data_IF_128125706280
#
_entry.id   IF_128125706280
#
_cell.length_a   1.000
_cell.length_b   1.000
_cell.length_c   1.000
_cell.angle_alpha   90.00
_cell.angle_beta   90.00
_cell.angle_gamma   90.00
#
_symmetry.space_group_name_H-M   'P 1'
#
loop_
_entity.id
_entity.type
_entity.pdbx_description
1 polymer ?
#
# COMPACT_ATOMS: atom_id res chain seq x y z
N UNK A 1 -0.61 3.30 18.22
CA UNK A 1 -0.27 2.75 19.63
C UNK A 1 -1.17 1.34 19.60
N UNK A 2 -1.01 0.63 20.43
CA UNK A 2 -1.08 -0.31 20.77
C UNK A 2 -0.96 -1.62 19.59
N UNK A 3 0.27 -1.47 19.09
CA UNK A 3 0.38 -2.66 17.98
C UNK A 3 -0.08 -1.87 17.22
N UNK A 4 -0.82 -1.69 16.97
CA UNK A 4 -1.68 -0.76 15.06
C UNK A 4 -0.83 0.44 14.72
N UNK A 5 -0.85 0.08 13.79
CA UNK A 5 -0.10 1.16 12.45
C UNK A 5 -0.94 2.47 12.53
N UNK A 6 0.14 3.94 12.32
CA UNK A 6 -1.03 4.91 12.18
C UNK A 6 -1.95 4.91 10.90
N UNK A 7 -3.28 4.99 11.16
CA UNK A 7 -4.30 5.29 10.42
C UNK A 7 -3.76 6.77 9.78
N UNK A 8 -3.07 7.12 8.87
CA UNK A 8 -3.86 8.90 8.67
C UNK A 8 -4.74 8.89 7.56
N UNK A 9 -5.69 9.71 8.65
CA UNK A 9 -6.90 10.31 7.51
C UNK A 9 -6.44 11.65 7.17
N UNK A 10 -6.23 11.92 6.43
CA UNK A 10 -5.94 13.36 5.71
C UNK A 10 -6.13 13.45 4.14
N UNK A 11 -6.75 14.70 4.05
CA UNK A 11 -7.66 15.86 2.41
C UNK A 11 -5.76 15.66 1.60
N UNK A 12 -4.86 14.74 1.96
CA UNK A 12 -3.61 14.98 0.89
C UNK A 12 -4.72 14.28 -0.65
N UNK A 13 -5.45 15.04 -1.42
CA UNK A 13 -6.37 14.10 -2.20
C UNK A 13 -5.26 13.75 -3.63
N UNK A 14 -4.77 15.08 -4.28
CA UNK A 14 -3.52 14.72 -4.98
C UNK A 14 -2.24 13.49 -4.76
N UNK A 15 -1.64 14.32 -3.75
CA UNK A 15 -0.82 13.31 -2.69
C UNK A 15 -0.12 11.87 -2.43
N UNK A 16 -1.49 11.37 -2.41
CA UNK A 16 -1.95 10.35 -1.66
C UNK A 16 -0.99 9.07 -2.18
N UNK A 17 -0.44 8.88 -3.36
CA UNK A 17 0.17 7.82 -3.28
C UNK A 17 1.57 8.42 -2.88
N UNK A 18 2.05 9.38 -3.53
CA UNK A 18 3.68 9.83 -3.12
C UNK A 18 3.78 9.47 -1.55
N UNK A 19 2.96 10.16 -0.90
CA UNK A 19 2.81 10.50 0.51
C UNK A 19 2.99 8.55 1.20
N UNK A 20 1.89 8.21 0.60
CA UNK A 20 2.07 6.37 0.90
C UNK A 20 3.09 5.68 0.74
N UNK A 21 3.55 6.18 -0.22
CA UNK A 21 4.90 5.55 -0.92
C UNK A 21 6.24 5.75 -0.22
N UNK A 22 6.51 7.39 0.14
CA UNK A 22 7.57 8.31 1.11
C UNK A 22 7.35 7.11 2.64
N UNK A 23 6.00 6.86 3.14
CA UNK A 23 6.26 5.97 4.64
C UNK A 23 7.10 4.57 4.18
N UNK A 24 6.19 3.99 2.68
CA UNK A 24 6.69 2.50 3.11
C UNK A 24 7.92 2.58 2.84
N UNK A 25 8.97 3.88 2.04
CA UNK A 25 10.41 3.77 1.23
C UNK A 25 11.09 4.34 2.87
N UNK A 26 10.20 5.10 3.82
CA UNK A 26 11.30 5.36 4.93
C UNK A 26 11.05 3.78 5.81
N UNK A 27 9.98 3.01 5.71
CA UNK A 27 10.48 1.63 6.79
C UNK A 27 11.59 0.96 6.14
N UNK A 28 11.16 0.88 5.08
CA UNK A 28 12.56 0.31 3.91
C UNK A 28 13.98 0.31 4.76
N UNK A 29 14.04 1.97 4.80
CA UNK A 29 15.42 2.31 4.90
C UNK A 29 15.72 2.36 6.11
N UNK A 30 14.54 2.05 7.50
CA UNK A 30 15.04 1.84 8.60
C UNK A 30 15.16 0.36 9.01
N UNK A 31 14.76 -1.07 7.94
CA UNK A 31 14.86 -1.77 8.21
C UNK A 31 16.16 -2.43 7.46
N UNK A 32 16.49 -1.50 6.75
CA UNK A 32 18.35 -1.98 6.21
C UNK A 32 19.20 -1.22 6.81
N UNK A 33 18.76 0.00 7.32
CA UNK A 33 19.82 0.15 8.48
C UNK A 33 19.84 -0.86 9.90
N UNK A 34 18.40 -1.38 10.35
CA UNK A 34 18.89 -2.34 11.27
C UNK A 34 19.59 -3.75 11.13
N UNK A 35 19.50 -3.98 9.80
CA UNK A 35 20.21 -5.20 9.10
C UNK A 35 22.02 -5.01 9.18
N UNK A 36 21.99 -3.89 8.61
CA UNK A 36 23.65 -3.32 8.58
C UNK A 36 24.20 -3.25 10.23
N UNK A 37 23.43 -2.74 11.62
CA UNK A 37 23.60 -2.88 12.73
C UNK A 37 23.63 -4.29 12.87
N UNK A 38 23.32 -5.14 12.35
CA UNK A 38 23.15 -6.83 12.90
C UNK A 38 24.40 -7.21 12.28
N UNK A 39 24.66 -7.33 11.04
CA UNK A 39 26.18 -7.41 10.48
C UNK A 39 27.21 -7.12 11.02
N UNK A 40 27.09 -5.48 10.86
CA UNK A 40 28.59 -4.73 11.47
C UNK A 40 28.81 -5.71 13.66
N UNK A 41 27.72 -5.71 13.97
CA UNK A 41 27.71 -6.34 15.45
C UNK A 41 28.22 -8.12 15.66
N UNK A 42 27.71 -8.96 14.69
CA UNK A 42 27.47 -10.42 14.65
C UNK A 42 28.27 -10.95 15.33
N UNK A 43 29.53 -10.79 15.99
CA UNK A 43 30.49 -11.58 16.40
C UNK A 43 30.09 -10.81 17.74
N UNK A 44 29.52 -9.43 18.05
CA UNK A 44 29.26 -9.27 19.42
C UNK A 44 27.81 -9.90 20.20
N UNK A 45 27.09 -10.27 19.43
CA UNK A 45 25.55 -11.13 19.23
C UNK A 45 26.04 -12.45 20.27
N UNK A 46 25.45 -12.43 21.11
CA UNK A 46 25.61 -13.55 21.87
C UNK A 46 24.58 -14.46 21.50
N UNK A 47 25.72 -15.80 21.43
CA UNK A 47 24.78 -17.01 20.44
C UNK A 47 23.52 -17.65 20.33
N UNK A 48 23.04 -17.74 21.36
CA UNK A 48 21.73 -17.64 21.57
C UNK A 48 20.64 -17.08 20.27
N UNK A 49 21.75 -15.96 20.03
CA UNK A 49 20.37 -14.83 19.41
C UNK A 49 20.92 -14.74 18.64
N UNK A 50 22.45 -15.02 17.71
CA UNK A 50 22.57 -15.02 16.25
C UNK A 50 21.65 -15.53 15.50
N UNK A 51 20.87 -16.86 15.33
CA UNK A 51 20.19 -17.45 14.68
C UNK A 51 18.91 -16.01 14.64
N UNK A 52 18.62 -15.74 15.36
CA UNK A 52 17.48 -14.43 15.31
C UNK A 52 17.48 -13.68 14.25
N UNK A 53 18.40 -13.34 14.53
CA UNK A 53 19.56 -11.94 13.78
C UNK A 53 19.66 -12.28 12.27
N UNK A 54 20.08 -13.73 11.91
CA UNK A 54 20.41 -14.58 11.13
C UNK A 54 19.05 -14.41 9.76
N UNK A 55 18.12 -15.10 10.67
CA UNK A 55 16.78 -15.12 10.32
C UNK A 55 15.66 -13.58 9.35
N UNK A 56 15.99 -12.72 10.65
CA UNK A 56 15.57 -11.10 10.13
C UNK A 56 16.50 -10.96 8.87
N UNK A 57 17.99 -10.82 8.95
CA UNK A 57 18.46 -10.83 8.11
C UNK A 57 18.53 -11.48 6.54
N UNK A 58 18.41 -12.65 6.44
CA UNK A 58 17.77 -13.38 5.45
C UNK A 58 16.70 -13.24 5.07
N UNK A 59 15.79 -13.51 5.81
CA UNK A 59 13.87 -12.96 5.12
C UNK A 59 13.24 -12.36 5.95
N UNK A 60 13.26 -10.81 5.76
CA UNK A 60 12.04 -9.78 6.54
C UNK A 60 10.78 -10.68 6.49
N UNK A 61 10.37 -10.91 7.58
CA UNK A 61 8.54 -11.76 7.40
C UNK A 61 8.31 -11.58 8.61
N UNK A 62 6.87 -11.29 9.14
CA UNK A 62 6.05 -10.85 10.28
C UNK A 62 6.70 -11.81 11.30
N UNK A 63 7.28 -13.46 11.48
CA UNK A 63 7.69 -14.10 12.41
C UNK A 63 9.06 -13.29 12.45
N UNK A 64 9.92 -13.05 11.99
CA UNK A 64 11.39 -13.03 12.60
C UNK A 64 11.89 -11.58 12.62
N UNK A 65 10.50 -10.97 12.33
CA UNK A 65 11.20 -9.55 12.75
C UNK A 65 10.13 -9.45 14.52
N UNK A 66 9.38 -10.29 14.98
CA UNK A 66 8.82 -10.05 16.33
C UNK A 66 9.70 -11.03 16.97
N UNK A 67 10.48 -12.13 16.62
CA UNK A 67 11.63 -12.83 17.22
C UNK A 67 12.45 -11.75 17.60
N UNK A 68 13.14 -11.03 16.60
CA UNK A 68 13.90 -9.92 16.47
C UNK A 68 13.76 -8.72 17.97
N UNK A 69 12.03 -8.59 17.43
CA UNK A 69 11.82 -7.27 18.74
C UNK A 69 11.68 -8.03 20.01
N UNK A 70 11.50 -8.75 20.40
CA UNK A 70 11.48 -9.72 21.64
C UNK A 70 12.95 -10.25 22.11
N UNK A 71 13.88 -10.38 21.53
CA UNK A 71 15.36 -10.53 21.66
C UNK A 71 16.28 -9.11 21.94
N UNK A 72 15.74 -7.85 21.31
CA UNK A 72 16.38 -6.88 21.23
C UNK A 72 17.03 -6.35 22.39
N UNK A 73 16.18 -6.14 23.70
CA UNK A 73 16.82 -5.86 25.27
C UNK A 73 18.05 -6.63 25.59
N UNK A 74 17.84 -8.53 25.32
CA UNK A 74 18.92 -9.00 25.82
C UNK A 74 20.22 -9.39 24.80
N UNK A 75 20.02 -8.79 23.64
CA UNK A 75 20.94 -8.21 22.73
C UNK A 75 21.93 -7.46 22.97
N UNK A 76 22.02 -6.08 23.60
CA UNK A 76 22.59 -5.35 24.31
C UNK A 76 23.54 -4.94 23.78
N UNK A 77 22.73 -4.17 22.42
CA UNK A 77 23.56 -3.71 21.05
C UNK A 77 22.92 -2.07 21.78
N UNK A 78 23.03 -1.09 21.74
CA UNK A 78 22.31 0.32 21.66
C UNK A 78 21.79 0.73 20.85
N UNK A 79 22.52 0.80 19.74
CA UNK A 79 21.57 1.10 18.43
C UNK A 79 21.22 0.27 17.87
N UNK A 80 20.68 -0.90 18.36
CA UNK A 80 19.97 -1.87 17.94
C UNK A 80 18.42 -1.76 18.81
N UNK A 81 18.65 -1.42 20.03
CA UNK A 81 17.44 -1.11 21.43
C UNK A 81 16.78 0.38 20.73
N UNK A 82 17.65 1.11 19.96
CA UNK A 82 17.21 2.66 19.56
C UNK A 82 16.00 2.48 19.03
N UNK A 83 16.48 1.60 17.45
CA UNK A 83 15.76 0.95 16.29
C UNK A 83 14.53 -0.02 16.78
N UNK A 84 14.43 -0.47 18.34
CA UNK A 84 13.39 -1.69 18.25
C UNK A 84 11.80 -0.96 17.65
N UNK A 85 11.47 -0.26 17.81
CA UNK A 85 9.99 0.78 17.31
C UNK A 85 10.00 0.64 15.68
N UNK A 86 10.99 0.04 15.40
CA UNK A 86 10.89 0.07 13.41
C UNK A 86 10.91 -1.29 13.76
N UNK A 87 11.62 -2.37 14.12
CA UNK A 87 11.78 -3.64 13.60
C UNK A 87 10.82 -4.47 13.38
N UNK A 88 9.71 -4.53 14.16
CA UNK A 88 8.45 -5.02 13.36
C UNK A 88 7.68 -4.67 11.48
N UNK A 89 7.86 -5.88 10.91
CA UNK A 89 7.50 -5.47 9.58
C UNK A 89 5.55 -4.78 9.75
N UNK A 90 5.65 -4.05 8.42
CA UNK A 90 4.33 -3.36 8.53
C UNK A 90 3.73 -3.92 6.99
N UNK A 91 2.50 -3.59 6.78
CA UNK A 91 1.86 -2.92 5.48
C UNK A 91 1.41 -2.14 5.24
N UNK A 92 1.44 -1.29 4.53
CA UNK A 92 1.46 -0.11 3.84
C UNK A 92 0.50 -0.39 2.63
N UNK A 93 -0.86 0.47 2.98
CA UNK A 93 -2.23 0.51 1.82
C UNK A 93 -2.20 2.39 1.70
N UNK A 94 -1.96 1.91 0.59
CA UNK A 94 -2.51 3.95 -0.08
C UNK A 94 -3.87 3.35 -0.17
N UNK A 95 -5.16 4.57 0.29
CA UNK A 95 -6.52 4.03 -0.19
C UNK A 95 -7.25 5.55 -0.63
N UNK A 96 -7.67 5.63 -1.83
CA UNK A 96 -7.98 6.47 -2.35
C UNK A 96 -9.52 6.24 -3.43
N UNK A 97 -10.10 7.56 -3.35
CA UNK A 97 -11.42 7.78 -5.01
C UNK A 97 -10.91 7.48 -5.87
N UNK A 98 -11.79 7.54 -7.19
CA UNK A 98 -11.36 7.36 -8.62
C UNK A 98 -11.03 8.76 -8.86
N UNK A 99 -11.56 10.12 -8.20
CA UNK A 99 -11.03 11.39 -8.63
C UNK A 99 -9.34 11.29 -8.31
N UNK A 100 -8.50 10.30 -7.23
CA UNK A 100 -7.37 10.87 -6.68
C UNK A 100 -6.57 9.83 -8.20
N UNK A 101 -7.50 8.69 -8.34
CA UNK A 101 -6.97 7.16 -8.87
C UNK A 101 -6.69 7.52 -10.62
N UNK A 102 -7.78 8.28 -11.07
CA UNK A 102 -7.99 8.58 -12.57
C UNK A 102 -7.71 9.66 -12.96
N UNK A 103 -7.81 10.71 -12.23
CA UNK A 103 -7.34 12.17 -12.64
C UNK A 103 -6.29 12.74 -11.78
N UNK A 104 -6.36 13.82 -10.67
CA UNK A 104 -5.93 14.29 -10.58
C UNK A 104 -4.52 13.48 -9.94
N UNK A 105 -4.30 12.82 -8.98
CA UNK A 105 -3.73 12.08 -8.40
C UNK A 105 -2.96 11.01 -9.45
N UNK A 106 -2.96 11.05 -10.32
CA UNK A 106 -2.66 9.75 -11.31
C UNK A 106 -1.21 9.62 -11.56
N UNK A 107 -0.84 10.64 -12.06
CA UNK A 107 0.65 10.83 -12.00
C UNK A 107 2.03 10.08 -10.53
N UNK A 108 1.38 10.38 -9.77
CA UNK A 108 1.86 9.97 -8.56
C UNK A 108 1.56 8.10 -8.46
N UNK A 109 0.30 8.33 -8.70
CA UNK A 109 -0.03 6.59 -8.53
C UNK A 109 0.66 5.57 -9.99
N UNK A 110 0.51 6.47 -10.55
CA UNK A 110 1.61 5.70 -11.88
C UNK A 110 3.34 5.55 -11.72
N UNK A 111 3.56 6.85 -11.21
CA UNK A 111 4.85 6.69 -10.56
C UNK A 111 5.41 5.20 -9.71
N UNK A 112 4.33 5.51 -8.55
CA UNK A 112 4.38 4.37 -7.77
C UNK A 112 4.80 3.03 -8.37
N UNK A 113 3.39 2.84 -8.98
CA UNK A 113 3.36 1.57 -9.73
C UNK A 113 4.55 1.55 -10.65
N UNK A 114 4.82 1.94 -10.76
CA UNK A 114 6.51 1.84 -11.63
C UNK A 114 7.80 1.54 -11.18
N UNK A 115 7.43 1.69 -9.85
CA UNK A 115 8.76 1.05 -8.96
C UNK A 115 8.17 -0.05 -8.12
N UNK A 116 9.22 -0.67 -8.01
CA UNK A 116 9.59 -2.33 -7.32
C UNK A 116 9.09 -1.95 -5.59
N UNK A 117 8.35 -1.42 -4.88
CA UNK A 117 8.37 -1.29 -3.62
C UNK A 117 6.95 -1.83 -3.09
N UNK A 118 6.88 -2.43 -2.19
CA UNK A 118 6.01 -3.39 -1.46
C UNK A 118 5.13 -2.56 -0.75
N UNK A 119 3.68 -1.79 -1.85
CA UNK A 119 2.87 -1.28 -1.40
C UNK A 119 1.77 -1.72 -1.99
N UNK A 120 0.93 -1.81 -0.87
CA UNK A 120 -1.12 -1.99 -1.86
C UNK A 120 -1.26 -0.83 -1.30
N UNK A 121 -2.35 -0.56 -3.01
CA UNK A 121 -3.06 0.15 -3.10
C UNK A 121 -4.42 -0.23 -3.71
N UNK A 122 -5.32 0.32 -3.01
CA UNK A 122 -7.08 0.21 -2.77
C UNK A 122 -7.65 1.53 -3.42
N UNK A 123 -7.45 1.44 -4.78
CA UNK A 123 -9.05 2.19 -5.61
C UNK A 123 -10.23 2.27 -5.17
N UNK A 124 -11.61 3.01 -4.72
CA UNK A 124 -12.62 3.21 -4.59
C UNK A 124 -13.21 3.11 -5.50
N UNK A 125 -13.74 2.59 -6.94
CA UNK A 125 -14.20 3.25 -7.94
C UNK A 125 -14.93 3.73 -7.98
N UNK A 126 -15.84 4.77 -7.54
CA UNK A 126 -17.24 5.19 -7.00
C UNK A 126 -18.03 6.01 -8.26
N UNK A 127 -17.22 6.37 -9.63
CA UNK A 127 -17.56 6.59 -10.65
C UNK A 127 -17.72 7.57 -10.94
N UNK A 128 -18.08 8.58 -9.55
CA UNK A 128 -18.11 10.11 -9.42
C UNK A 128 -17.37 10.49 -8.87
N UNK A 129 -17.01 12.12 -8.62
CA UNK A 129 -16.54 12.84 -7.54
C UNK A 129 -17.73 12.74 -6.18
N UNK A 130 -17.31 11.66 -5.59
CA UNK A 130 -18.08 11.51 -4.40
C UNK A 130 -18.11 12.72 -3.17
N UNK A 131 -16.89 12.99 -2.96
CA UNK A 131 -16.61 13.53 -1.71
C UNK A 131 -16.58 15.19 -2.14
N UNK A 132 -16.99 15.61 -3.62
CA UNK A 132 -17.40 16.84 -4.04
C UNK A 132 -18.57 17.72 -4.41
N UNK A 133 -19.39 16.58 -4.50
CA UNK A 133 -20.55 16.30 -5.39
C UNK A 133 -21.07 15.81 -6.46
N UNK A 134 -20.60 14.28 -6.55
CA UNK A 134 -20.94 13.77 -7.78
C UNK A 134 -20.70 14.53 -8.75
N UNK A 135 -19.62 15.12 -9.15
CA UNK A 135 -18.96 15.30 -10.36
C UNK A 135 -18.74 14.27 -11.64
N UNK A 136 -18.71 14.08 -12.93
CA UNK A 136 -17.88 13.53 -13.76
C UNK A 136 -16.31 13.41 -13.48
N UNK A 137 -15.92 12.14 -13.76
CA UNK A 137 -14.59 11.54 -13.38
C UNK A 137 -14.23 10.85 -14.32
N UNK A 138 -12.98 10.50 -14.79
CA UNK A 138 -12.40 9.92 -15.97
C UNK A 138 -12.78 8.34 -15.51
N UNK A 139 -13.51 8.04 -14.17
CA UNK A 139 -13.93 6.60 -13.99
C UNK A 139 -15.23 6.41 -14.53
N UNK A 140 -15.83 7.72 -14.79
CA UNK A 140 -17.65 7.93 -15.38
C UNK A 140 -17.53 7.22 -16.47
N UNK A 141 -18.77 6.20 -16.70
CA UNK A 141 -19.00 5.31 -17.78
C UNK A 141 -19.64 6.42 -19.01
N UNK A 142 -19.33 6.16 -20.09
CA UNK A 142 -20.06 6.94 -21.24
C UNK A 142 -21.50 7.05 -20.90
N UNK A 143 -22.19 7.51 -21.38
CA UNK A 143 -23.92 8.41 -21.45
C UNK A 143 -24.04 8.03 -19.84
N UNK A 144 -23.41 7.89 -18.50
CA UNK A 144 -23.16 8.37 -17.31
C UNK A 144 -23.60 9.68 -17.25
N UNK A 145 -24.89 10.59 -16.47
CA UNK A 145 -24.92 11.51 -15.97
C UNK A 145 -24.45 11.80 -14.89
N UNK A 146 -24.46 13.33 -14.23
CA UNK A 146 -23.13 13.51 -13.19
C UNK A 146 -23.12 15.18 -13.34
N UNK A 147 -22.53 15.53 -12.28
CA UNK A 147 -22.46 17.26 -12.30
C UNK A 147 -21.33 17.36 -13.55
N UNK A 148 -21.97 18.09 -13.95
CA UNK A 148 -20.88 18.55 -15.30
C UNK A 148 -20.84 17.93 -16.31
N UNK A 149 -21.83 16.42 -16.28
CA UNK A 149 -22.19 15.95 -17.56
C UNK A 149 -23.92 15.78 -17.22
N UNK A 150 -24.24 16.88 -17.85
CA UNK A 150 -25.96 16.88 -17.74
C UNK A 150 -26.56 15.95 -18.71
N UNK A 151 -26.03 15.90 -20.07
CA UNK A 151 -26.29 15.54 -21.19
C UNK A 151 -25.64 13.81 -21.31
N UNK A 152 -25.19 13.17 -20.24
CA UNK A 152 -24.30 12.32 -20.18
C UNK A 152 -23.07 12.25 -20.71
N UNK A 153 -21.77 11.50 -20.08
CA UNK A 153 -20.49 11.80 -20.32
C UNK A 153 -20.12 11.59 -22.15
N UNK A 154 -19.60 12.16 -22.88
CA UNK A 154 -19.61 11.90 -24.16
C UNK A 154 -18.03 11.05 -24.28
N UNK A 155 -17.02 10.70 -23.26
CA UNK A 155 -16.30 9.71 -23.29
C UNK A 155 -15.97 8.31 -22.65
N UNK A 156 -15.60 7.55 -22.91
CA UNK A 156 -15.48 6.87 -22.41
C UNK A 156 -14.64 6.57 -20.71
N UNK A 157 -15.15 5.69 -20.19
CA UNK A 157 -14.16 5.15 -19.06
C UNK A 157 -12.86 4.77 -19.15
N UNK A 158 -11.76 5.52 -18.14
CA UNK A 158 -10.44 5.14 -18.49
C UNK A 158 -10.16 4.27 -17.82
N UNK A 159 -9.48 2.81 -18.60
CA UNK A 159 -9.10 1.82 -17.89
C UNK A 159 -7.67 1.55 -17.16
N UNK A 160 -7.92 1.71 -15.50
CA UNK A 160 -7.11 1.86 -15.02
C UNK A 160 -6.56 0.34 -14.86
N UNK A 161 -7.09 -0.67 -14.87
CA UNK A 161 -6.77 -1.86 -15.10
C UNK A 161 -5.84 -2.18 -15.90
N UNK A 162 -6.07 -2.15 -16.78
CA UNK A 162 -5.50 -2.49 -18.13
C UNK A 162 -4.21 -1.55 -18.30
N UNK A 163 -4.09 -0.09 -17.50
CA UNK A 163 -2.76 0.38 -17.23
C UNK A 163 -1.80 0.06 -16.55
N UNK A 164 -2.64 -0.63 -15.40
CA UNK A 164 -1.55 -1.32 -14.57
C UNK A 164 -1.24 -2.61 -14.71
N UNK A 165 -1.74 -3.05 -15.57
CA UNK A 165 -1.00 -4.62 -16.10
C UNK A 165 -0.15 -4.64 -17.39
N UNK A 166 -0.02 -2.87 -17.46
CA UNK A 166 1.53 -2.52 -18.28
C UNK A 166 2.45 -2.53 -17.42
N UNK A 167 2.60 -2.52 -16.03
CA UNK A 167 4.06 -2.75 -15.05
C UNK A 167 3.96 -4.16 -14.72
N UNK A 168 5.03 -5.08 -15.44
CA UNK A 168 5.39 -6.03 -15.28
C UNK A 168 5.36 -6.77 -13.99
N UNK A 169 5.86 -6.42 -13.17
CA UNK A 169 5.75 -6.62 -11.40
C UNK A 169 5.01 -5.86 -10.34
N UNK A 170 3.55 -5.86 -11.15
CA UNK A 170 2.65 -4.91 -10.53
C UNK A 170 1.38 -6.10 -10.38
N UNK A 171 0.93 -6.70 -9.03
CA UNK A 171 -0.36 -7.14 -9.15
C UNK A 171 -1.36 -6.16 -9.08
N UNK A 172 -2.42 -7.18 -9.83
CA UNK A 172 -3.72 -6.29 -10.20
C UNK A 172 -4.98 -6.81 -10.32
N UNK A 173 -5.86 -6.56 -9.78
CA UNK A 173 -7.03 -6.93 -9.21
C UNK A 173 -8.05 -6.11 -9.24
N UNK A 174 -9.30 -6.68 -10.02
CA UNK A 174 -10.56 -5.71 -9.47
C UNK A 174 -11.79 -6.51 -8.63
N UNK A 175 -12.16 -5.98 -8.04
CA UNK A 175 -13.18 -6.40 -6.90
C UNK A 175 -14.70 -5.58 -7.23
N UNK A 176 -15.55 -6.60 -6.46
CA UNK A 176 -16.77 -6.11 -6.16
C UNK A 176 -17.29 -6.95 -5.08
N UNK A 177 -17.21 -6.49 -3.68
CA UNK A 177 -17.78 -6.72 -2.98
C UNK A 177 -19.34 -7.68 -2.81
N UNK A 178 -19.84 -6.93 -3.20
CA UNK A 178 -21.35 -7.55 -2.89
C UNK A 178 -21.78 -8.44 -4.33
N UNK A 179 -20.54 -8.74 -5.21
CA UNK A 179 -20.67 -9.67 -6.28
C UNK A 179 -20.04 -11.28 -5.99
N UNK A 180 -18.73 -10.77 -5.13
CA UNK A 180 -18.31 -12.37 -4.63
C UNK A 180 -17.49 -12.16 -3.59
N UNK A 181 -17.87 -12.14 -2.35
CA UNK A 181 -17.01 -12.04 -1.26
C UNK A 181 -15.78 -12.65 -1.20
N UNK A 182 -15.67 -13.93 -1.55
CA UNK A 182 -14.76 -14.60 -1.64
C UNK A 182 -13.62 -14.31 -2.23
N UNK A 183 -13.90 -14.11 -3.62
CA UNK A 183 -12.98 -13.29 -4.65
C UNK A 183 -12.24 -11.96 -4.13
N UNK A 184 -12.85 -11.63 -3.26
CA UNK A 184 -12.16 -10.24 -2.83
C UNK A 184 -11.33 -10.21 -1.60
N UNK A 185 -11.58 -11.14 -0.43
CA UNK A 185 -10.31 -11.93 0.68
C UNK A 185 -9.52 -12.44 -0.48
N UNK A 186 -9.87 -12.89 -1.14
CA UNK A 186 -8.77 -13.76 -2.20
C UNK A 186 -7.84 -12.85 -2.68
N UNK A 187 -8.26 -11.33 -3.39
CA UNK A 187 -7.73 -10.33 -3.60
C UNK A 187 -6.51 -9.85 -2.62
N UNK A 188 -7.37 -9.24 -1.61
CA UNK A 188 -6.55 -8.61 -0.52
C UNK A 188 -5.42 -9.39 0.32
N UNK A 189 -5.60 -11.07 -0.10
CA UNK A 189 -4.35 -12.04 0.56
C UNK A 189 -3.30 -11.77 -0.56
N UNK A 190 -3.42 -11.87 -1.84
CA UNK A 190 -2.52 -12.44 -2.46
C UNK A 190 -1.69 -10.47 -3.29
N UNK A 191 -2.44 -9.54 -2.68
CA UNK A 191 -2.08 -8.44 -2.74
C UNK A 191 -0.74 -8.00 -1.64
N UNK A 192 -1.27 -9.03 -0.09
CA UNK A 192 -0.34 -8.54 0.77
C UNK A 192 0.89 -10.06 0.95
N UNK A 193 0.69 -10.98 -0.05
CA UNK A 193 1.98 -11.74 -0.33
C UNK A 193 2.51 -11.63 -1.92
N UNK A 194 2.13 -10.89 -2.15
CA UNK A 194 2.82 -10.26 -3.76
C UNK A 194 3.87 -9.08 -3.21
N UNK A 195 5.00 -9.43 -3.68
CA UNK A 195 6.35 -9.30 -3.41
C UNK A 195 6.54 -7.77 -4.38
N UNK A 196 5.87 -6.56 -4.22
CA UNK A 196 6.01 -5.41 -5.24
C UNK A 196 4.67 -4.66 -5.19
N UNK A 197 4.41 -3.65 -5.99
CA UNK A 197 3.18 -2.74 -6.02
C UNK A 197 1.84 -3.82 -6.59
N UNK A 198 0.95 -3.35 -5.32
CA UNK A 198 -0.02 -4.62 -5.55
C UNK A 198 -1.21 -3.04 -5.95
N UNK A 199 -2.25 -3.21 -6.93
CA UNK A 199 -3.29 -2.34 -6.74
C UNK A 199 -4.76 -3.00 -7.26
N UNK A 200 -5.89 -3.09 -5.73
CA UNK A 200 -6.95 -3.25 -5.99
C UNK A 200 -8.17 -2.47 -6.50
N UNK A 201 -8.73 -2.66 -7.48
CA UNK A 201 -9.75 -1.33 -8.23
C UNK A 201 -11.03 -2.41 -7.69
N UNK A 202 -11.41 -1.51 -6.39
CA UNK A 202 -13.05 -1.90 -6.23
C UNK A 202 -14.44 -0.68 -6.96
N UNK A 203 -14.95 -1.95 -7.46
CA UNK A 203 -16.34 -1.67 -7.72
C UNK A 203 -17.56 -0.83 -6.86
N UNK A 204 -17.51 0.44 -6.30
CA UNK A 204 -18.25 0.73 -4.95
C UNK A 204 -19.00 1.95 -5.92
N UNK A 205 -19.94 1.84 -6.77
CA UNK A 205 -20.75 3.16 -7.14
C UNK A 205 -21.20 3.91 -6.06
N UNK A 206 -21.46 5.43 -6.13
CA UNK A 206 -21.48 6.20 -5.48
C UNK A 206 -23.34 5.85 -4.93
N UNK A 207 -23.91 6.39 -3.74
CA UNK A 207 -25.28 6.17 -3.48
C UNK A 207 -25.68 7.07 -3.98
N UNK A 208 -25.29 8.75 -4.63
CA UNK A 208 -25.84 9.74 -4.92
C UNK A 208 -25.57 9.22 -6.52
N UNK A 209 -25.66 8.36 -7.22
CA UNK A 209 -25.88 7.87 -8.54
C UNK A 209 -27.31 7.75 -9.08
#
# INVERSE_FOLDING_TARGET
KEGKGPAWANSLFEDNAEFGFGMALSDRIRKDKIKNIIEENIHTIPSPYQEICASYHKRLSYESSCLLYEAVDSIKIKELENMKQFIKTKSFWIIGGDGWAYDIGYNGLDHVLSTNENVNILVLDTEVYSNTGGQASKSSRIGQVAQFADNGKKTAKKDLFKIAMGYPNCYVANISLGSNFMQTIKAFKEAEEHNGPSIIIAYCPCIEQ
#
